data_IF_173058121697
#
_entry.id   IF_173058121697
#
_cell.length_a   1.000
_cell.length_b   1.000
_cell.length_c   1.000
_cell.angle_alpha   90.00
_cell.angle_beta   90.00
_cell.angle_gamma   90.00
#
_symmetry.space_group_name_H-M   'P 1'
#
loop_
_entity.id
_entity.type
_entity.pdbx_description
1 polymer ?
#
# COMPACT_ATOMS: atom_id res chain seq x y z
N UNK A 1 14.44 9.93 20.59
CA UNK A 1 15.60 9.53 20.11
C UNK A 1 16.21 7.41 20.14
N UNK A 2 15.89 7.45 21.11
CA UNK A 2 16.61 5.94 22.18
C UNK A 2 15.64 4.81 20.92
N UNK A 3 14.32 4.59 20.48
CA UNK A 3 13.99 3.45 19.89
C UNK A 3 14.06 3.33 18.82
N UNK A 4 15.15 4.02 17.68
CA UNK A 4 15.34 4.39 16.62
C UNK A 4 17.28 3.68 16.53
N UNK A 5 17.48 4.37 17.24
CA UNK A 5 19.02 3.91 17.48
C UNK A 5 18.72 2.95 18.11
N UNK A 6 18.15 1.94 18.96
CA UNK A 6 18.33 0.32 19.14
C UNK A 6 17.76 -0.25 18.01
N UNK A 7 16.70 0.07 17.00
CA UNK A 7 16.60 -0.30 15.90
C UNK A 7 17.44 -0.73 15.15
N UNK A 8 18.11 0.38 14.57
CA UNK A 8 19.26 0.38 13.56
C UNK A 8 20.49 -0.10 13.79
N UNK A 9 21.20 0.09 15.39
CA UNK A 9 22.08 -1.19 15.84
C UNK A 9 21.54 -2.46 16.18
N UNK A 10 20.45 -2.87 16.35
CA UNK A 10 19.95 -4.39 16.55
C UNK A 10 20.32 -4.65 14.62
N UNK A 11 19.10 -3.91 13.43
CA UNK A 11 19.23 -4.12 12.42
C UNK A 11 20.38 -4.45 11.46
N UNK A 12 21.67 -3.71 11.97
CA UNK A 12 23.19 -3.89 12.09
C UNK A 12 23.93 -4.89 12.57
N UNK A 13 23.11 -5.73 13.41
CA UNK A 13 24.18 -7.30 13.77
C UNK A 13 25.27 -7.92 12.93
N UNK A 14 23.75 -8.24 12.18
CA UNK A 14 24.17 -9.09 10.74
C UNK A 14 23.60 -9.09 9.92
N UNK A 15 24.07 -8.95 8.54
CA UNK A 15 22.57 -8.91 7.47
C UNK A 15 21.42 -9.63 7.52
N UNK A 16 21.41 -10.56 8.66
CA UNK A 16 20.15 -11.09 8.06
C UNK A 16 18.87 -10.54 9.45
N UNK A 17 19.26 -9.51 10.38
CA UNK A 17 18.94 -9.15 11.27
C UNK A 17 17.30 -7.87 11.13
N UNK A 18 17.79 -7.62 9.45
CA UNK A 18 16.69 -6.78 9.28
C UNK A 18 15.70 -7.89 8.63
N UNK A 19 15.94 -8.30 8.22
CA UNK A 19 14.31 -10.18 8.08
C UNK A 19 13.78 -10.49 8.84
N UNK A 20 14.93 -10.91 9.83
CA UNK A 20 14.23 -11.20 11.12
C UNK A 20 13.41 -10.22 11.73
N UNK A 21 13.79 -9.16 11.93
CA UNK A 21 12.80 -8.27 12.34
C UNK A 21 11.45 -7.81 11.26
N UNK A 22 11.72 -7.81 10.13
CA UNK A 22 10.53 -7.78 9.41
C UNK A 22 9.69 -9.21 9.45
N UNK A 23 9.93 -10.31 9.91
CA UNK A 23 9.82 -11.57 9.76
C UNK A 23 8.47 -11.55 11.39
N UNK A 24 8.78 -10.89 12.61
CA UNK A 24 8.49 -10.76 13.62
C UNK A 24 7.28 -9.54 13.45
N UNK A 25 7.92 -8.59 12.96
CA UNK A 25 6.75 -7.43 12.57
C UNK A 25 5.32 -8.19 11.80
N UNK A 26 5.93 -9.01 10.75
CA UNK A 26 4.50 -9.35 9.70
C UNK A 26 3.72 -10.72 11.06
N UNK A 27 4.36 -11.38 12.01
CA UNK A 27 4.10 -12.34 12.43
C UNK A 27 2.51 -11.37 13.94
N UNK A 28 3.39 -10.59 14.16
CA UNK A 28 2.39 -9.44 15.34
C UNK A 28 1.59 -9.26 14.75
N UNK A 29 1.65 -8.43 13.40
CA UNK A 29 0.75 -7.51 12.55
C UNK A 29 -0.29 -8.90 11.76
N UNK A 30 -0.25 -9.90 11.88
CA UNK A 30 -0.94 -11.06 11.42
C UNK A 30 -1.85 -11.33 12.14
N UNK A 31 -1.20 -12.02 13.51
CA UNK A 31 -2.26 -11.98 15.41
C UNK A 31 -2.95 -10.60 15.18
N UNK A 32 -2.39 -9.51 15.43
CA UNK A 32 -3.52 -8.28 15.76
C UNK A 32 -4.27 -8.58 14.60
N UNK A 33 -4.66 -8.59 13.51
CA UNK A 33 -5.56 -8.80 12.25
C UNK A 33 -6.50 -9.70 12.63
N UNK A 34 -6.20 -10.89 12.82
CA UNK A 34 -6.76 -12.05 13.29
C UNK A 34 -7.54 -12.00 14.73
N UNK A 35 -7.01 -11.54 15.63
CA UNK A 35 -7.10 -11.54 16.82
C UNK A 35 -8.52 -10.08 16.97
N UNK A 36 -7.96 -9.29 16.47
CA UNK A 36 -9.03 -7.71 16.14
C UNK A 36 -10.58 -8.25 15.45
N UNK A 37 -10.59 -9.22 14.30
CA UNK A 37 -11.46 -9.36 13.81
C UNK A 37 -11.48 -11.03 13.26
N UNK A 38 -11.95 -11.61 14.40
CA UNK A 38 -12.44 -13.65 14.45
C UNK A 38 -13.62 -13.91 13.73
N UNK A 39 -13.37 -12.89 12.54
CA UNK A 39 -14.44 -13.08 11.27
C UNK A 39 -13.63 -14.05 10.21
N UNK A 40 -14.38 -14.66 9.23
CA UNK A 40 -13.53 -15.24 8.12
C UNK A 40 -13.12 -14.52 7.65
N UNK A 41 -13.07 -12.88 7.41
CA UNK A 41 -12.53 -11.87 6.82
C UNK A 41 -11.38 -11.32 7.59
N UNK A 42 -11.49 -10.70 8.72
CA UNK A 42 -9.90 -11.28 9.75
C UNK A 42 -8.97 -12.41 9.15
N UNK A 43 -9.59 -13.56 9.60
CA UNK A 43 -8.75 -14.74 8.55
C UNK A 43 -7.96 -14.49 7.23
N UNK A 44 -8.55 -13.84 5.83
CA UNK A 44 -8.22 -13.63 5.05
C UNK A 44 -7.23 -12.49 5.01
N UNK A 45 -7.41 -11.26 6.02
CA UNK A 45 -6.70 -10.34 5.84
C UNK A 45 -5.21 -10.49 6.76
N UNK A 46 -4.87 -11.39 7.57
CA UNK A 46 -4.30 -12.06 8.18
C UNK A 46 -3.23 -12.67 6.81
N UNK A 47 -4.38 -13.73 6.51
CA UNK A 47 -3.73 -14.50 5.28
C UNK A 47 -2.93 -13.30 4.13
N UNK A 48 -3.32 -12.31 4.00
CA UNK A 48 -2.93 -11.19 2.97
C UNK A 48 -1.41 -10.68 3.51
N UNK A 49 -1.78 -10.27 5.05
CA UNK A 49 -0.77 -9.91 5.32
C UNK A 49 0.81 -10.83 5.70
N UNK A 50 0.29 -12.16 5.65
CA UNK A 50 1.14 -12.99 6.23
C UNK A 50 2.34 -13.49 4.48
N UNK A 51 1.58 -13.41 3.58
CA UNK A 51 2.09 -13.60 2.13
C UNK A 51 2.36 -12.57 1.92
N UNK A 52 1.84 -11.33 1.49
CA UNK A 52 2.65 -10.32 1.25
C UNK A 52 4.14 -9.94 1.96
N UNK A 53 4.04 -9.95 3.46
CA UNK A 53 4.79 -9.84 4.10
C UNK A 53 6.15 -10.94 4.23
N UNK A 54 6.01 -12.39 3.61
CA UNK A 54 6.66 -13.52 3.45
C UNK A 54 7.55 -12.87 2.11
N UNK A 55 6.57 -12.48 1.15
CA UNK A 55 7.40 -12.17 -0.52
C UNK A 55 8.50 -11.19 -0.22
N UNK A 56 8.13 -9.99 0.83
CA UNK A 56 8.32 -9.23 0.88
C UNK A 56 9.75 -8.93 1.30
N UNK A 57 9.99 -10.15 2.52
CA UNK A 57 11.18 -10.95 2.64
C UNK A 57 12.02 -11.09 2.38
N UNK A 58 11.35 -12.37 1.59
CA UNK A 58 12.12 -12.89 0.67
C UNK A 58 12.89 -12.48 -0.38
N UNK A 59 12.08 -11.26 -1.16
CA UNK A 59 12.74 -10.81 -2.04
C UNK A 59 13.85 -9.52 -1.42
N UNK A 60 13.72 -9.00 -0.35
CA UNK A 60 14.73 -8.19 0.69
C UNK A 60 16.14 -9.35 0.81
N UNK A 61 16.11 -10.38 1.28
CA UNK A 61 17.02 -11.53 1.41
C UNK A 61 17.78 -11.55 -0.08
N UNK A 62 16.92 -11.56 -0.97
CA UNK A 62 17.70 -11.92 -2.44
C UNK A 62 18.75 -11.08 -2.58
N UNK A 63 18.60 -9.73 -2.80
CA UNK A 63 18.99 -8.17 -2.30
C UNK A 63 20.55 -8.37 -1.55
N UNK A 64 20.64 -8.96 -0.15
CA UNK A 64 22.00 -9.16 -0.05
C UNK A 64 23.08 -9.82 -0.41
N UNK A 65 23.58 -9.38 -0.83
CA UNK A 65 25.75 -9.62 -1.17
C UNK A 65 26.00 -10.70 0.08
N UNK A 66 26.36 -11.88 -0.29
CA UNK A 66 26.96 -12.38 1.30
C UNK A 66 28.07 -13.13 0.51
N UNK A 67 28.71 -13.89 1.47
CA UNK A 67 30.00 -14.46 1.45
C UNK A 67 29.33 -15.94 1.62
N UNK A 68 30.03 -16.84 1.43
CA UNK A 68 29.48 -18.48 0.79
C UNK A 68 28.82 -19.16 2.26
N UNK A 69 29.18 -18.65 3.48
CA UNK A 69 28.75 -19.11 4.89
C UNK A 69 27.57 -18.53 4.86
N UNK A 70 27.62 -16.96 4.67
CA UNK A 70 26.17 -16.45 4.60
C UNK A 70 25.32 -16.88 3.68
N UNK A 71 25.35 -17.50 2.63
CA UNK A 71 24.54 -18.13 1.72
C UNK A 71 23.97 -19.45 2.35
N UNK A 72 24.81 -20.15 3.24
CA UNK A 72 23.65 -21.13 4.00
C UNK A 72 22.95 -20.37 5.21
N UNK A 73 23.11 -19.82 5.36
CA UNK A 73 22.81 -19.14 6.72
C UNK A 73 21.38 -18.12 6.00
N UNK A 74 21.05 -17.06 4.87
CA UNK A 74 20.28 -17.38 4.16
C UNK A 74 19.42 -18.31 3.81
N UNK A 75 19.77 -19.30 3.68
CA UNK A 75 18.60 -20.32 3.01
C UNK A 75 17.72 -21.14 4.33
N UNK A 76 18.73 -20.92 5.65
CA UNK A 76 17.87 -21.29 6.94
C UNK A 76 16.75 -20.32 7.28
N UNK A 77 17.39 -18.81 7.33
CA UNK A 77 16.22 -17.51 7.32
C UNK A 77 14.82 -18.10 6.22
N UNK A 78 15.23 -17.95 5.04
CA UNK A 78 14.48 -17.93 4.22
C UNK A 78 13.64 -19.46 4.29
N UNK A 79 13.73 -21.08 5.09
CA UNK A 79 12.93 -21.76 5.27
C UNK A 79 12.22 -21.13 6.79
N UNK A 80 13.12 -20.54 7.54
CA UNK A 80 12.27 -19.88 8.88
C UNK A 80 10.67 -19.08 8.28
N UNK A 81 11.27 -18.39 7.32
CA UNK A 81 9.93 -17.50 6.64
C UNK A 81 8.59 -18.32 6.23
N UNK A 82 9.34 -19.04 5.25
CA UNK A 82 8.17 -19.80 4.37
C UNK A 82 8.04 -20.91 5.32
N UNK A 83 8.39 -21.39 5.90
CA UNK A 83 7.20 -21.99 7.11
C UNK A 83 6.86 -22.04 8.27
N UNK A 84 6.74 -20.74 8.63
CA UNK A 84 6.21 -20.00 9.36
C UNK A 84 5.14 -19.78 9.18
N UNK A 85 5.48 -18.07 7.78
CA UNK A 85 4.17 -17.16 7.14
C UNK A 85 3.75 -17.64 6.58
N UNK A 86 4.22 -18.77 5.43
CA UNK A 86 3.77 -19.61 4.50
C UNK A 86 2.55 -21.01 5.39
N UNK A 87 3.33 -21.55 5.90
CA UNK A 87 2.33 -21.97 6.60
C UNK A 87 1.32 -21.50 8.20
N UNK A 88 1.24 -20.21 8.44
CA UNK A 88 0.55 -19.36 9.06
C UNK A 88 -1.03 -18.80 8.12
N UNK A 89 -0.13 -18.70 6.60
CA UNK A 89 -0.89 -17.90 5.42
C UNK A 89 -1.74 -19.04 5.05
N UNK A 90 -1.31 -20.13 4.94
CA UNK A 90 -2.36 -21.50 4.09
C UNK A 90 -3.26 -21.83 5.52
N UNK A 91 -3.22 -21.99 6.08
CA UNK A 91 -3.92 -22.48 7.76
C UNK A 91 -4.76 -21.12 7.94
N UNK A 92 -4.49 -20.01 7.90
CA UNK A 92 -5.57 -18.85 7.95
C UNK A 92 -6.83 -19.00 6.67
N UNK A 93 -5.99 -19.09 5.55
CA UNK A 93 -6.82 -19.32 4.32
C UNK A 93 -7.94 -21.03 4.57
N UNK A 94 -7.49 -21.71 4.80
CA UNK A 94 -7.83 -22.95 4.97
C UNK A 94 -9.02 -22.72 5.90
N UNK A 95 -9.18 -22.35 7.21
CA UNK A 95 -10.04 -21.84 8.43
C UNK A 95 -10.98 -20.92 7.66
N UNK A 96 -10.50 -19.59 6.50
CA UNK A 96 -11.38 -18.95 6.53
C UNK A 96 -12.28 -19.53 4.93
N UNK A 97 -12.09 -21.01 4.29
CA UNK A 97 -12.54 -21.38 3.26
C UNK A 97 -13.46 -22.29 3.87
N UNK A 98 -13.35 -22.89 4.65
CA UNK A 98 -13.79 -24.07 5.50
C UNK A 98 -15.50 -23.53 6.35
N UNK A 99 -15.32 -22.17 5.89
CA UNK A 99 -17.01 -22.34 6.69
C UNK A 99 -16.98 -21.15 5.20
N UNK A 100 -18.59 -21.47 4.93
CA UNK A 100 -19.42 -20.69 3.55
C UNK A 100 -20.26 -19.26 4.71
N UNK A 101 -20.01 -18.20 3.80
CA UNK A 101 -20.48 -16.92 4.12
C UNK A 101 -22.20 -16.74 5.04
N UNK A 102 -21.80 -16.51 5.90
CA UNK A 102 -23.45 -16.25 6.50
C UNK A 102 -24.01 -15.32 5.97
N UNK A 103 -25.46 -14.97 6.03
CA UNK A 103 -26.16 -13.54 5.13
C UNK A 103 -25.58 -12.68 6.19
N UNK A 104 -25.34 -12.55 7.56
CA UNK A 104 -25.08 -11.55 8.54
C UNK A 104 -23.56 -10.94 7.69
N UNK A 105 -22.86 -12.03 7.43
CA UNK A 105 -21.41 -11.87 6.78
C UNK A 105 -21.18 -11.14 5.64
N UNK A 106 -22.18 -11.83 4.36
CA UNK A 106 -22.77 -10.73 3.17
C UNK A 106 -22.99 -9.58 3.34
N UNK A 107 -23.86 -9.19 4.11
CA UNK A 107 -24.58 -7.65 4.89
C UNK A 107 -23.18 -7.01 5.42
N UNK A 108 -22.61 -7.31 6.23
CA UNK A 108 -21.66 -6.65 6.70
C UNK A 108 -20.31 -6.61 5.88
N UNK A 109 -20.12 -7.57 4.88
CA UNK A 109 -19.56 -7.42 3.86
C UNK A 109 -19.79 -6.26 2.89
N UNK A 110 -20.61 -6.58 2.47
CA UNK A 110 -21.44 -4.93 1.34
C UNK A 110 -21.25 -4.04 2.65
N UNK A 111 -21.67 -3.34 3.95
CA UNK A 111 -20.98 -2.18 4.59
C UNK A 111 -20.03 -2.09 4.69
N UNK A 112 -18.59 -2.75 4.83
CA UNK A 112 -17.52 -2.38 5.04
C UNK A 112 -17.26 -2.23 3.44
N UNK A 113 -17.29 -2.82 2.89
CA UNK A 113 -16.97 -2.58 1.83
C UNK A 113 -17.35 -1.18 1.02
N UNK A 114 -18.26 -1.04 1.35
CA UNK A 114 -19.43 0.83 0.88
C UNK A 114 -18.80 2.00 1.71
N UNK A 115 -18.23 1.45 3.27
CA UNK A 115 -17.65 2.24 4.16
C UNK A 115 -16.58 2.39 4.24
N UNK A 116 -15.66 1.51 4.34
CA UNK A 116 -13.99 1.26 4.11
C UNK A 116 -13.46 1.39 2.85
N UNK A 117 -13.31 0.58 1.95
CA UNK A 117 -13.23 0.11 0.71
C UNK A 117 -13.15 1.91 0.12
N UNK A 118 -14.86 2.52 -0.09
CA UNK A 118 -14.57 3.46 -1.32
C UNK A 118 -14.04 4.29 -0.24
N UNK A 119 -14.00 4.82 1.08
CA UNK A 119 -12.71 5.59 1.87
C UNK A 119 -11.46 5.41 1.33
N UNK A 120 -10.57 4.02 1.18
CA UNK A 120 -9.23 3.65 0.49
C UNK A 120 -9.17 4.41 -0.70
N UNK A 121 -10.13 3.50 -1.67
CA UNK A 121 -10.09 4.26 -3.29
C UNK A 121 -9.86 6.05 -3.37
N UNK A 122 -11.08 6.72 -2.69
CA UNK A 122 -11.09 8.05 -2.72
C UNK A 122 -9.74 8.30 -2.10
N UNK A 123 -9.87 7.92 -0.42
CA UNK A 123 -7.94 8.23 -0.71
C UNK A 123 -6.46 8.70 -1.59
N UNK A 124 -6.46 7.01 -2.32
CA UNK A 124 -5.86 6.98 -3.04
C UNK A 124 -5.76 7.76 -4.26
N UNK A 125 -7.12 7.78 -4.92
CA UNK A 125 -7.52 9.09 -5.81
C UNK A 125 -7.13 10.27 -5.66
N UNK A 126 -7.32 10.93 -4.38
CA UNK A 126 -6.94 12.46 -3.81
C UNK A 126 -5.71 12.62 -3.41
N UNK A 127 -5.02 11.47 -3.68
CA UNK A 127 -3.39 11.15 -3.81
C UNK A 127 -2.88 11.75 -4.84
N UNK A 128 -3.65 10.89 -5.43
CA UNK A 128 -2.70 10.79 -6.97
C UNK A 128 -3.21 12.33 -7.37
N UNK A 129 -4.36 12.91 -7.83
CA UNK A 129 -5.19 14.07 -7.73
C UNK A 129 -3.89 14.85 -7.63
N UNK A 130 -3.59 15.11 -6.07
CA UNK A 130 -3.02 16.35 -5.79
C UNK A 130 -1.70 16.45 -6.14
N UNK A 131 -1.03 14.80 -6.00
CA UNK A 131 0.31 14.98 -6.39
C UNK A 131 0.79 14.88 -7.82
N UNK A 132 -0.23 14.57 -8.43
CA UNK A 132 -0.26 14.94 -10.67
C UNK A 132 -0.53 16.17 -10.83
N UNK A 133 -1.48 16.87 -9.62
CA UNK A 133 -1.73 18.68 -10.44
C UNK A 133 -0.25 19.26 -9.45
N UNK A 134 0.27 19.25 -8.66
CA UNK A 134 1.60 19.89 -8.28
C UNK A 134 2.53 19.58 -9.07
N UNK A 135 2.90 18.39 -8.95
CA UNK A 135 3.98 17.99 -10.27
C UNK A 135 3.68 18.36 -11.23
N UNK A 136 2.53 18.61 -12.53
CA UNK A 136 2.20 19.00 -13.41
C UNK A 136 2.36 20.46 -13.23
N UNK A 137 2.68 21.31 -12.17
CA UNK A 137 2.19 22.24 -12.67
C UNK A 137 3.44 23.04 -12.78
N UNK A 138 4.50 22.14 -11.50
CA UNK A 138 6.15 22.22 -11.84
C UNK A 138 7.08 21.71 -12.81
N UNK A 139 6.51 20.77 -13.31
CA UNK A 139 7.21 20.25 -14.77
C UNK A 139 6.73 21.14 -15.56
N UNK A 140 5.55 21.91 -16.26
CA UNK A 140 4.86 22.36 -16.37
C UNK A 140 6.37 23.78 -16.75
N UNK A 141 6.18 24.44 -15.47
CA UNK A 141 7.41 25.58 -15.14
C UNK A 141 8.53 25.35 -15.73
N UNK A 142 9.45 23.90 -15.72
CA UNK A 142 10.43 23.49 -14.96
C UNK A 142 10.51 23.14 -16.97
N UNK A 143 9.49 22.14 -17.34
CA UNK A 143 9.51 22.74 -19.03
C UNK A 143 9.59 23.42 -19.88
N UNK A 144 8.83 24.69 -19.28
CA UNK A 144 8.92 26.12 -20.17
C UNK A 144 10.16 26.55 -20.18
N UNK A 145 11.76 26.42 -19.61
CA UNK A 145 12.49 26.89 -18.95
C UNK A 145 13.56 25.72 -19.31
N UNK A 146 13.26 25.06 -20.23
CA UNK A 146 14.41 24.39 -20.55
C UNK A 146 14.63 23.30 -19.91
N UNK A 147 14.51 23.12 -18.72
CA UNK A 147 14.96 21.98 -18.19
C UNK A 147 14.92 20.50 -18.35
N UNK A 148 16.68 20.16 -18.53
CA UNK A 148 17.07 18.50 -19.35
C UNK A 148 15.89 17.63 -18.80
N UNK A 149 15.53 17.21 -17.44
CA UNK A 149 14.89 16.36 -16.84
C UNK A 149 13.38 16.50 -16.77
N UNK A 150 12.86 17.54 -17.72
CA UNK A 150 11.10 17.54 -17.72
C UNK A 150 11.16 17.38 -19.57
N UNK A 151 10.30 16.64 -19.72
CA UNK A 151 9.48 16.54 -21.29
C UNK A 151 8.08 16.93 -21.56
N UNK A 152 7.49 17.18 -22.43
CA UNK A 152 6.00 17.48 -22.75
C UNK A 152 5.22 16.03 -22.01
N UNK A 153 5.98 15.01 -22.77
CA UNK A 153 5.65 13.69 -21.94
C UNK A 153 5.41 12.99 -20.83
N UNK A 154 6.61 13.57 -19.62
CA UNK A 154 6.36 13.78 -18.23
C UNK A 154 4.52 14.99 -17.87
N UNK A 155 4.66 15.49 -18.16
CA UNK A 155 3.77 16.98 -18.62
C UNK A 155 2.50 16.16 -18.32
N UNK A 156 2.50 15.87 -19.90
CA UNK A 156 0.80 15.11 -20.41
C UNK A 156 0.68 14.10 -19.41
N UNK A 157 1.54 13.12 -19.08
CA UNK A 157 1.43 11.78 -18.26
C UNK A 157 0.86 12.04 -16.58
N UNK A 158 1.37 13.55 -16.31
CA UNK A 158 0.62 14.22 -14.88
C UNK A 158 -0.68 14.54 -15.34
N UNK A 159 -1.23 15.63 -16.59
CA UNK A 159 -1.96 15.67 -16.68
C UNK A 159 -3.30 14.35 -16.54
N UNK A 160 -2.95 13.72 -17.39
CA UNK A 160 -3.72 12.29 -17.56
C UNK A 160 -3.85 11.66 -16.44
N UNK A 161 -2.80 11.69 -15.65
CA UNK A 161 -3.13 10.91 -14.27
C UNK A 161 -4.11 11.94 -13.53
N UNK A 162 -3.87 13.04 -13.56
CA UNK A 162 -5.12 13.67 -12.83
C UNK A 162 -6.54 13.90 -13.05
N UNK A 163 -6.56 13.68 -14.51
CA UNK A 163 -8.01 13.58 -15.13
C UNK A 163 -8.28 12.16 -14.75
N UNK A 164 -7.36 11.49 -14.91
CA UNK A 164 -8.61 9.60 -14.21
C UNK A 164 -8.45 9.98 -12.90
N UNK A 165 -7.87 10.27 -12.14
CA UNK A 165 -7.89 10.22 -10.35
C UNK A 165 -9.09 11.29 -10.13
N UNK A 166 -9.58 12.23 -10.64
CA UNK A 166 -11.00 12.93 -10.78
C UNK A 166 -11.87 12.53 -10.95
N UNK A 167 -11.52 11.42 -12.23
CA UNK A 167 -12.62 11.09 -12.62
C UNK A 167 -13.26 9.58 -11.86
N UNK A 168 -11.70 9.27 -11.37
CA UNK A 168 -12.28 8.72 -10.03
C UNK A 168 -12.61 9.07 -8.28
N UNK A 169 -12.24 9.90 -8.30
CA UNK A 169 -12.80 10.74 -7.06
C UNK A 169 -14.75 10.71 -7.36
N UNK A 170 -14.96 11.10 -8.93
CA UNK A 170 -16.62 11.19 -9.45
C UNK A 170 -17.23 10.05 -9.53
N UNK A 171 -16.47 8.46 -9.54
CA UNK A 171 -17.23 7.27 -9.39
C UNK A 171 -17.14 7.19 -7.72
N UNK A 172 -15.88 7.62 -7.31
CA UNK A 172 -16.15 7.12 -6.01
C UNK A 172 -17.42 8.02 -5.29
N UNK A 173 -18.05 9.10 -5.54
CA UNK A 173 -19.04 10.15 -5.19
C UNK A 173 -20.14 9.70 -5.51
N UNK A 174 -20.37 9.27 -6.97
CA UNK A 174 -21.61 8.92 -7.62
C UNK A 174 -21.40 6.95 -6.45
N UNK A 175 -20.81 6.28 -7.04
CA UNK A 175 -21.17 5.15 -6.08
C UNK A 175 -21.43 5.17 -4.28
N UNK A 176 -20.98 6.05 -3.72
CA UNK A 176 -21.26 6.32 -2.53
C UNK A 176 -23.14 6.74 -2.30
N UNK A 177 -23.70 6.99 -3.35
CA UNK A 177 -24.85 7.19 -3.54
C UNK A 177 -26.03 6.39 -4.48
N UNK A 178 -25.21 5.07 -4.82
CA UNK A 178 -26.45 4.25 -4.94
C UNK A 178 -26.61 3.07 -4.00
N UNK A 179 -27.52 2.38 -4.20
CA UNK A 179 -27.60 1.20 -3.65
C UNK A 179 -27.29 0.09 -4.62
N UNK A 180 -26.17 -0.74 -4.42
CA UNK A 180 -26.35 -2.08 -5.16
C UNK A 180 -24.71 -1.85 -6.25
N UNK A 181 -24.32 -1.18 -5.66
CA UNK A 181 -22.91 -1.35 -7.27
C UNK A 181 -21.62 -2.08 -6.46
N UNK A 182 -21.68 -2.88 -5.60
CA UNK A 182 -20.09 -2.84 -4.76
C UNK A 182 -19.34 -4.01 -5.44
N UNK A 183 -19.79 -5.01 -6.53
CA UNK A 183 -18.99 -5.88 -6.90
C UNK A 183 -18.61 -5.26 -8.66
N UNK A 184 -19.46 -4.52 -9.22
CA UNK A 184 -18.84 -3.87 -10.41
C UNK A 184 -18.66 -2.15 -10.31
N UNK A 185 -18.61 -1.65 -9.63
CA UNK A 185 -18.29 -0.31 -8.97
C UNK A 185 -16.53 -0.04 -8.22
N UNK A 186 -16.57 -1.89 -7.16
CA UNK A 186 -15.04 -2.12 -6.77
C UNK A 186 -14.16 -2.26 -8.39
N UNK A 187 -14.59 -3.16 -9.06
CA UNK A 187 -14.40 -3.77 -10.48
C UNK A 187 -13.37 -2.18 -11.33
N UNK A 188 -14.60 -1.45 -11.31
CA UNK A 188 -14.12 -0.54 -11.92
C UNK A 188 -13.49 0.71 -11.24
N UNK A 189 -13.33 0.63 -9.88
CA UNK A 189 -12.19 1.56 -9.41
C UNK A 189 -11.10 1.00 -9.36
N UNK A 190 -10.70 -0.13 -9.07
CA UNK A 190 -9.63 -1.35 -9.20
C UNK A 190 -9.07 -1.47 -10.49
N UNK A 191 -9.55 -1.38 -11.42
CA UNK A 191 -9.58 -1.38 -13.00
C UNK A 191 -8.63 0.13 -13.10
N UNK A 192 -9.31 1.51 -12.96
CA UNK A 192 -8.91 2.69 -12.74
C UNK A 192 -7.79 2.80 -12.40
N UNK A 193 -7.54 2.75 -11.25
CA UNK A 193 -6.66 2.49 -10.30
C UNK A 193 -5.46 1.70 -11.09
N UNK A 194 -5.58 0.56 -11.51
CA UNK A 194 -4.36 -0.07 -11.88
C UNK A 194 -4.10 0.62 -13.24
N UNK A 195 -4.90 1.18 -14.14
CA UNK A 195 -4.34 1.37 -15.55
C UNK A 195 -3.96 3.16 -15.09
N UNK A 196 -3.76 4.12 -13.87
CA UNK A 196 -3.45 4.97 -13.57
C UNK A 196 -1.95 4.73 -13.12
N UNK A 197 -2.12 3.94 -12.27
CA UNK A 197 -0.67 3.74 -11.64
C UNK A 197 0.58 3.57 -12.28
N UNK A 198 0.51 2.57 -13.57
CA UNK A 198 2.01 2.91 -15.25
C UNK A 198 1.95 4.43 -15.41
N UNK A 199 0.85 5.15 -15.76
CA UNK A 199 0.75 6.06 -16.56
C UNK A 199 1.32 7.01 -15.24
N UNK A 200 1.37 7.68 -14.01
CA UNK A 200 1.35 8.38 -12.94
C UNK A 200 3.20 7.94 -12.56
N UNK A 201 3.40 6.57 -12.82
CA UNK A 201 4.96 6.26 -12.48
C UNK A 201 5.76 6.35 -13.47
N UNK A 202 5.00 6.29 -14.53
CA UNK A 202 5.47 6.50 -16.22
C UNK A 202 5.93 7.91 -16.38
N UNK A 203 5.26 9.01 -15.59
CA UNK A 203 5.03 10.21 -15.87
C UNK A 203 5.99 11.14 -14.86
N UNK A 204 6.59 10.36 -13.38
CA UNK A 204 7.19 10.82 -12.85
C UNK A 204 8.80 9.88 -12.49
N UNK A 205 9.17 9.47 -13.72
CA UNK A 205 9.97 8.44 -13.78
C UNK A 205 11.54 9.54 -14.43
N UNK A 206 11.05 10.46 -15.19
CA UNK A 206 12.00 11.37 -15.28
C UNK A 206 12.65 12.14 -14.17
N UNK A 207 11.62 12.61 -12.89
CA UNK A 207 12.13 13.19 -12.19
C UNK A 207 12.50 12.22 -10.65
N UNK A 208 12.29 10.46 -10.85
CA UNK A 208 12.93 9.59 -9.65
C UNK A 208 13.88 9.46 -10.21
N UNK A 209 14.50 9.22 -11.30
CA UNK A 209 15.45 9.15 -11.99
C UNK A 209 16.50 10.24 -11.54
N UNK A 210 16.17 11.44 -11.75
CA UNK A 210 17.16 12.69 -11.09
C UNK A 210 17.27 12.70 -10.04
N UNK A 211 16.19 12.55 -8.68
CA UNK A 211 16.16 12.33 -7.50
C UNK A 211 14.99 11.83 -6.89
N UNK A 212 15.26 10.39 -6.50
CA UNK A 212 14.74 9.11 -5.65
C UNK A 212 13.94 9.82 -4.41
N UNK A 213 15.35 10.83 -3.61
CA UNK A 213 15.15 11.18 -2.63
C UNK A 213 13.96 12.84 -2.36
N UNK A 214 13.98 13.23 -3.71
CA UNK A 214 12.79 14.53 -3.83
C UNK A 214 11.57 14.35 -4.20
N UNK A 215 11.37 13.05 -4.95
CA UNK A 215 10.09 12.35 -5.42
C UNK A 215 9.33 11.62 -3.95
N UNK A 216 10.30 10.80 -3.03
CA UNK A 216 9.97 10.21 -1.92
C UNK A 216 9.79 11.13 -0.92
N UNK A 217 10.35 12.51 -1.24
CA UNK A 217 10.64 13.57 0.55
C UNK A 217 9.03 14.03 -0.14
N UNK A 218 8.75 14.47 -1.13
CA UNK A 218 7.19 15.35 -1.69
C UNK A 218 5.99 14.49 -1.52
N UNK A 219 6.18 12.72 -2.00
CA UNK A 219 4.97 11.85 -2.02
C UNK A 219 4.72 11.55 -0.26
N UNK A 220 6.13 11.12 0.65
CA UNK A 220 6.06 11.32 1.91
C UNK A 220 5.42 12.25 2.84
N UNK A 221 5.81 13.63 2.63
CA UNK A 221 5.26 14.44 3.07
C UNK A 221 3.18 14.81 2.65
N UNK A 222 3.32 14.31 1.57
CA UNK A 222 1.36 14.41 1.50
C UNK A 222 1.10 13.24 1.60
N UNK A 223 1.56 12.59 1.75
CA UNK A 223 0.69 11.18 2.30
C UNK A 223 0.80 11.38 3.51
N UNK A 224 1.21 12.09 4.58
CA UNK A 224 1.82 12.32 6.20
C UNK A 224 0.33 13.30 6.10
N UNK A 225 0.79 14.45 5.40
CA UNK A 225 -0.51 15.94 5.60
C UNK A 225 -1.92 14.83 5.02
N UNK A 226 -2.42 13.92 4.41
CA UNK A 226 -3.59 13.37 4.23
C UNK A 226 -3.90 12.65 4.76
N UNK A 227 -2.71 11.98 5.89
CA UNK A 227 -2.97 10.74 6.51
C UNK A 227 -3.44 11.55 7.92
N UNK A 228 -2.73 12.93 8.16
CA UNK A 228 -3.44 13.60 9.36
C UNK A 228 -4.67 14.14 9.45
N UNK A 229 -4.71 14.72 7.51
CA UNK A 229 -6.28 15.63 7.95
C UNK A 229 -7.24 14.38 8.27
N UNK A 230 -7.57 13.08 7.20
CA UNK A 230 -8.44 12.31 7.72
C UNK A 230 -8.31 11.89 9.30
N UNK A 231 -7.25 11.20 10.11
CA UNK A 231 -7.22 11.38 11.77
C UNK A 231 -8.01 12.72 11.91
N UNK A 232 -7.90 13.43 11.91
CA UNK A 232 -7.84 15.05 12.24
C UNK A 232 -9.71 14.77 12.12
N UNK A 233 -10.33 14.91 11.54
CA UNK A 233 -11.85 14.30 10.76
C UNK A 233 -12.23 13.83 11.68
N UNK A 234 -11.79 12.48 11.69
CA UNK A 234 -12.35 11.19 12.48
C UNK A 234 -12.61 11.71 13.90
N UNK A 235 -11.39 12.39 14.31
CA UNK A 235 -11.54 12.92 15.79
C UNK A 235 -12.51 13.76 16.09
N UNK A 236 -13.20 14.69 15.35
CA UNK A 236 -13.73 15.68 15.66
C UNK A 236 -15.07 15.02 15.18
N UNK A 237 -15.77 14.32 14.38
CA UNK A 237 -16.61 13.66 14.50
C UNK A 237 -17.62 12.49 15.79
N UNK A 238 -16.24 12.13 16.50
CA UNK A 238 -16.38 11.03 17.78
C UNK A 238 -17.00 12.00 18.66
N UNK A 239 -16.11 13.54 18.92
CA UNK A 239 -16.96 14.05 19.96
C UNK A 239 -18.30 14.83 19.94
N UNK A 240 -18.87 14.93 18.42
CA UNK A 240 -20.00 15.56 17.79
C UNK A 240 -21.39 14.32 17.93
#
# INVERSE_FOLDING_TARGET
>A
MWLFDVFAWLYNLTPFTGALLLWFLVLVLTACATMKYPTRRGKLVGFGISVVGAVFILGYLETLVLSDTGKEIKDVVKNLVVMSLGGLGSGLLAVAISDGPSKAEIEQTRASIRNWGLTVFEYLFVFILVCSLVLAAICLLLWLLDWPVVSGQEVTGLLLAFLGAASGCAIVSYLRRLMKWEQLGVAVLFGLLLFLLPVYVQAIWGLVSWSLAAVLGFHGVAGIAMGWTVWRQRREWRRS
#
